data_IF_456168409020
#
_entry.id   IF_456168409020
#
_cell.length_a   1.000
_cell.length_b   1.000
_cell.length_c   1.000
_cell.angle_alpha   90.00
_cell.angle_beta   90.00
_cell.angle_gamma   90.00
#
_symmetry.space_group_name_H-M   'P 1'
#
loop_
_entity.id
_entity.type
_entity.pdbx_description
1 polymer ?
#
# COMPACT_ATOMS: atom_id res chain seq x y z
N UNK A 1 23.72 11.64 0.95
CA UNK A 1 23.03 12.62 -0.11
C UNK A 1 21.90 12.73 0.92
N UNK A 2 21.31 14.37 0.85
CA UNK A 2 20.31 14.90 2.03
C UNK A 2 18.99 14.07 1.52
N UNK A 3 18.26 13.43 2.49
CA UNK A 3 16.71 13.25 2.91
C UNK A 3 15.79 13.93 2.12
N UNK A 4 15.17 13.88 1.66
CA UNK A 4 13.97 14.37 1.14
C UNK A 4 13.02 15.16 2.39
N UNK A 5 12.38 16.48 1.97
CA UNK A 5 11.92 17.07 2.84
C UNK A 5 10.48 17.30 1.95
N UNK A 6 9.26 17.21 2.71
CA UNK A 6 7.78 17.19 2.51
C UNK A 6 7.81 18.46 1.05
N UNK A 7 8.48 19.50 1.56
CA UNK A 7 8.07 20.96 0.44
C UNK A 7 9.22 20.03 -1.48
N UNK A 8 10.01 19.94 -0.76
CA UNK A 8 10.65 18.92 -2.11
C UNK A 8 9.75 17.92 -2.77
N UNK A 9 9.10 17.05 -2.29
CA UNK A 9 8.34 16.12 -2.75
C UNK A 9 6.82 17.62 -2.92
N UNK A 10 6.20 17.45 -2.46
CA UNK A 10 5.15 18.81 -2.94
C UNK A 10 5.81 19.74 -4.36
N UNK A 11 6.81 20.34 -4.11
CA UNK A 11 7.31 20.48 -5.33
C UNK A 11 7.41 19.47 -6.36
N UNK A 12 8.26 18.46 -6.41
CA UNK A 12 8.07 17.64 -7.42
C UNK A 12 6.47 17.23 -7.80
N UNK A 13 5.32 16.95 -6.80
CA UNK A 13 4.38 16.80 -7.86
C UNK A 13 3.64 17.61 -8.23
N UNK A 14 3.93 19.21 -8.14
CA UNK A 14 3.68 20.30 -8.83
C UNK A 14 4.36 20.24 -10.39
N UNK A 15 5.30 19.87 -10.55
CA UNK A 15 6.45 19.79 -12.09
C UNK A 15 5.59 18.67 -12.51
N UNK A 16 5.47 17.16 -12.11
CA UNK A 16 4.62 16.33 -12.60
C UNK A 16 3.05 16.62 -13.05
N UNK A 17 2.40 17.25 -12.08
CA UNK A 17 1.29 17.75 -12.70
C UNK A 17 1.65 19.08 -14.35
N UNK A 18 2.26 20.12 -13.69
CA UNK A 18 2.54 20.86 -15.26
C UNK A 18 2.65 19.73 -16.38
N UNK A 19 3.92 18.83 -16.31
CA UNK A 19 4.38 18.72 -17.55
C UNK A 19 3.36 17.51 -17.81
N UNK A 20 2.88 16.44 -17.18
CA UNK A 20 1.59 15.81 -17.36
C UNK A 20 0.38 16.18 -18.02
N UNK A 21 -0.08 17.49 -17.61
CA UNK A 21 -0.92 18.10 -18.03
C UNK A 21 -2.30 17.38 -17.25
N UNK A 22 -2.21 17.19 -15.82
CA UNK A 22 -2.92 16.15 -15.06
C UNK A 22 -3.53 17.22 -13.77
N UNK A 23 -4.57 16.62 -13.18
CA UNK A 23 -4.51 17.30 -12.07
C UNK A 23 -4.54 16.24 -10.50
N UNK A 24 -3.20 16.42 -9.81
CA UNK A 24 -3.04 16.13 -8.47
C UNK A 24 -4.56 15.79 -7.46
N UNK A 25 -5.51 14.53 -7.30
CA UNK A 25 -6.41 14.69 -6.51
C UNK A 25 -6.11 14.32 -4.87
N UNK A 26 -5.28 13.31 -5.01
CA UNK A 26 -4.55 12.68 -3.73
C UNK A 26 -3.07 12.34 -3.96
N UNK A 27 -2.07 12.39 -2.65
CA UNK A 27 -0.81 12.16 -2.91
C UNK A 27 -0.42 11.69 -1.29
N UNK A 28 0.04 10.81 -0.95
CA UNK A 28 0.77 10.40 0.10
C UNK A 28 1.79 9.58 -0.13
N UNK A 29 2.52 9.11 1.52
CA UNK A 29 3.59 8.34 1.32
C UNK A 29 3.07 7.00 1.22
N UNK A 30 3.85 5.99 0.87
CA UNK A 30 3.51 4.29 0.80
C UNK A 30 5.08 3.49 1.34
N UNK A 31 5.15 2.60 1.60
CA UNK A 31 5.91 1.32 2.05
C UNK A 31 6.25 1.92 3.10
N UNK A 32 8.04 1.46 3.96
CA UNK A 32 8.28 1.63 5.01
C UNK A 32 7.87 2.38 5.50
N UNK A 33 8.00 3.64 5.07
CA UNK A 33 8.03 5.09 6.27
C UNK A 33 6.36 5.11 6.14
N UNK A 34 5.35 4.56 5.37
CA UNK A 34 3.98 4.38 5.71
C UNK A 34 3.67 3.48 6.92
N UNK A 35 4.31 2.53 7.15
CA UNK A 35 4.50 1.31 7.67
C UNK A 35 4.96 1.20 9.47
N UNK A 36 5.54 2.80 9.38
CA UNK A 36 5.65 3.12 10.99
C UNK A 36 7.12 2.97 11.60
N UNK A 37 8.20 2.15 10.11
CA UNK A 37 9.61 1.84 10.39
C UNK A 37 10.76 2.82 9.54
N UNK A 38 10.09 3.69 9.47
CA UNK A 38 11.26 4.69 8.28
C UNK A 38 12.67 4.51 8.75
N UNK A 39 13.76 3.58 8.04
CA UNK A 39 15.51 4.51 9.01
C UNK A 39 15.32 5.48 8.38
N UNK A 40 17.08 5.88 8.56
CA UNK A 40 17.81 7.14 7.77
C UNK A 40 17.28 7.03 6.81
N UNK A 41 17.93 5.95 5.88
CA UNK A 41 18.10 5.41 4.21
C UNK A 41 16.71 4.48 3.92
N UNK A 42 15.62 4.88 4.49
CA UNK A 42 14.50 4.47 3.91
C UNK A 42 13.99 5.54 2.74
N UNK A 43 13.94 4.79 1.23
CA UNK A 43 13.31 5.67 0.63
C UNK A 43 12.02 6.10 0.89
N UNK A 44 11.87 7.07 -0.57
CA UNK A 44 10.04 7.46 -0.31
C UNK A 44 9.65 7.08 -1.69
N UNK A 45 8.77 6.64 -1.22
CA UNK A 45 7.48 6.03 -1.71
C UNK A 45 5.89 6.74 -2.36
N UNK A 46 6.06 8.22 -2.66
CA UNK A 46 5.31 9.01 -3.06
C UNK A 46 4.37 8.38 -4.20
N UNK A 47 3.10 8.37 -3.38
CA UNK A 47 1.73 7.31 -4.62
C UNK A 47 0.79 8.34 -4.77
N UNK A 48 0.29 8.72 -5.89
CA UNK A 48 -0.77 9.57 -5.83
C UNK A 48 -1.96 9.35 -7.10
N UNK A 49 -3.16 9.55 -6.60
CA UNK A 49 -3.97 9.70 -7.63
C UNK A 49 -4.51 11.33 -8.68
N UNK A 50 -4.70 10.76 -9.72
CA UNK A 50 -4.79 11.95 -10.56
C UNK A 50 -5.69 11.93 -11.59
N UNK A 51 -5.96 12.75 -12.20
CA UNK A 51 -7.47 13.21 -13.19
C UNK A 51 -6.85 13.58 -14.36
N UNK A 52 -7.00 13.37 -15.67
CA UNK A 52 -7.46 14.27 -17.11
C UNK A 52 -7.98 14.51 -17.32
N UNK A 53 -7.77 15.85 -18.15
CA UNK A 53 -9.16 16.60 -18.60
C UNK A 53 -10.09 15.59 -19.37
N UNK A 54 -11.36 16.10 -19.20
CA UNK A 54 -12.89 15.03 -19.58
C UNK A 54 -12.62 14.87 -21.18
N UNK A 55 -12.40 15.88 -22.06
CA UNK A 55 -11.74 15.46 -23.28
C UNK A 55 -10.72 14.04 -23.64
N UNK A 56 -9.57 13.67 -22.60
CA UNK A 56 -9.00 12.60 -22.91
C UNK A 56 -9.45 11.40 -22.77
N UNK A 57 -10.82 11.20 -21.99
CA UNK A 57 -12.18 10.31 -21.65
C UNK A 57 -12.52 9.72 -22.68
N UNK A 58 -12.98 10.94 -23.34
CA UNK A 58 -13.87 11.13 -24.14
C UNK A 58 -13.04 11.07 -25.69
N UNK A 59 -12.36 9.26 -25.45
CA UNK A 59 -11.51 8.84 -26.28
C UNK A 59 -11.82 7.34 -26.85
N UNK A 60 -12.30 6.75 -27.91
CA UNK A 60 -12.44 5.42 -28.21
C UNK A 60 -11.38 4.51 -28.29
N UNK A 61 -10.26 4.97 -27.78
CA UNK A 61 -8.58 4.59 -27.81
C UNK A 61 -8.58 4.20 -26.13
N UNK A 62 -7.94 3.27 -25.64
CA UNK A 62 -7.11 3.27 -24.38
C UNK A 62 -6.10 4.32 -24.85
N UNK A 63 -5.55 4.66 -23.30
CA UNK A 63 -4.09 5.66 -22.95
C UNK A 63 -4.01 5.09 -22.13
N UNK A 64 -2.47 5.59 -21.00
CA UNK A 64 -1.69 4.91 -20.28
C UNK A 64 -2.32 5.68 -19.11
N UNK A 65 -2.43 4.69 -18.26
CA UNK A 65 -3.46 4.96 -16.97
C UNK A 65 -2.57 5.07 -15.75
N UNK A 66 -1.41 5.18 -15.82
CA UNK A 66 -0.02 5.03 -14.85
C UNK A 66 1.24 6.43 -15.30
N UNK A 67 1.84 7.01 -14.17
CA UNK A 67 2.54 8.15 -14.45
C UNK A 67 3.58 7.34 -13.61
N UNK A 68 4.81 7.13 -13.65
CA UNK A 68 5.79 6.64 -13.17
C UNK A 68 7.07 7.72 -13.39
N UNK A 69 7.54 7.83 -12.59
CA UNK A 69 8.86 9.07 -11.95
C UNK A 69 9.93 8.68 -11.10
N UNK A 70 10.75 7.74 -11.16
CA UNK A 70 11.74 7.41 -10.77
C UNK A 70 12.86 8.76 -10.95
N UNK A 71 12.56 10.23 -9.86
CA UNK A 71 13.45 10.86 -9.66
C UNK A 71 14.54 10.88 -8.92
N UNK A 72 15.31 9.59 -8.28
CA UNK A 72 16.15 9.62 -7.75
C UNK A 72 16.30 8.17 -6.97
N UNK A 73 17.84 7.47 -6.44
CA UNK A 73 17.45 5.96 -6.24
C UNK A 73 16.77 6.64 -4.84
N UNK A 74 17.03 7.31 -4.49
CA UNK A 74 15.29 7.88 -2.95
C UNK A 74 14.21 8.13 -2.72
N UNK A 75 14.00 8.51 -4.43
CA UNK A 75 12.77 9.10 -4.69
C UNK A 75 11.67 8.51 -5.58
N UNK A 76 10.78 8.00 -5.32
CA UNK A 76 10.15 7.06 -6.20
C UNK A 76 8.71 6.98 -6.63
N UNK A 77 8.56 8.27 -7.19
CA UNK A 77 6.96 8.84 -7.29
C UNK A 77 6.13 7.83 -8.31
N UNK A 78 5.29 7.53 -8.25
CA UNK A 78 4.12 6.57 -9.03
C UNK A 78 2.82 7.02 -8.40
N UNK A 79 1.68 7.16 -9.91
CA UNK A 79 0.63 7.68 -10.02
C UNK A 79 -0.33 6.83 -10.67
N UNK A 80 -1.29 6.99 -10.41
CA UNK A 80 -2.62 5.88 -11.22
C UNK A 80 -3.97 7.42 -11.62
N UNK A 81 -4.09 7.24 -12.82
CA UNK A 81 -5.61 7.65 -12.85
C UNK A 81 -6.72 7.36 -11.76
N UNK A 82 -7.56 8.26 -12.04
CA UNK A 82 -8.86 7.83 -10.77
C UNK A 82 -9.88 6.71 -11.54
N UNK A 83 -9.73 6.97 -13.03
CA UNK A 83 -10.66 5.60 -13.66
C UNK A 83 -10.06 4.71 -13.47
N UNK A 84 -8.81 4.22 -12.95
CA UNK A 84 -7.67 3.31 -12.94
C UNK A 84 -7.94 3.08 -11.61
N UNK A 85 -7.59 3.64 -10.38
CA UNK A 85 -7.95 3.78 -9.20
C UNK A 85 -9.35 3.13 -8.51
N UNK A 86 -10.67 3.75 -9.20
CA UNK A 86 -12.07 3.09 -9.12
C UNK A 86 -11.73 2.03 -9.68
N UNK A 87 -11.41 1.38 -10.54
CA UNK A 87 -11.15 -0.13 -11.09
C UNK A 87 -10.52 -0.94 -10.08
N UNK A 88 -9.36 -0.65 -9.72
CA UNK A 88 -8.59 -1.27 -8.63
C UNK A 88 -9.73 -1.18 -6.97
N UNK A 89 -10.42 0.23 -6.49
CA UNK A 89 -10.97 0.24 -5.55
C UNK A 89 -12.42 -0.97 -5.68
N UNK A 90 -13.06 -1.60 -7.00
CA UNK A 90 -13.83 -2.23 -7.19
C UNK A 90 -13.14 -3.52 -7.00
N UNK A 91 -12.52 -3.51 -6.82
CA UNK A 91 -11.53 -5.27 -7.35
C UNK A 91 -11.08 -5.27 -5.51
N UNK A 92 -11.50 -4.44 -4.44
CA UNK A 92 -10.64 -4.66 -3.28
C UNK A 92 -9.28 -4.24 -3.36
N UNK A 93 -8.17 -3.71 -4.25
CA UNK A 93 -6.68 -4.25 -4.17
C UNK A 93 -6.33 -3.46 -3.15
N UNK A 94 -5.51 -3.97 -2.65
CA UNK A 94 -4.69 -3.66 -1.20
C UNK A 94 -3.53 -2.25 -1.15
N UNK A 95 -2.88 -2.58 -2.45
CA UNK A 95 -2.08 -1.33 -3.02
C UNK A 95 -3.05 -0.14 -2.56
N UNK A 96 -4.11 0.06 -3.47
CA UNK A 96 -4.96 1.22 -3.38
C UNK A 96 -5.32 1.82 -2.17
N UNK A 97 -5.71 0.23 -1.10
CA UNK A 97 -6.41 0.89 0.19
C UNK A 97 -5.99 1.33 0.90
N UNK A 98 -4.41 0.57 0.64
CA UNK A 98 -3.11 1.57 1.80
C UNK A 98 -2.79 2.64 1.35
N UNK A 99 -2.76 3.36 0.29
CA UNK A 99 -3.01 4.43 -0.39
C UNK A 99 -3.76 5.27 0.64
N UNK A 100 -5.17 4.88 0.28
CA UNK A 100 -6.25 5.73 1.15
C UNK A 100 -5.91 5.59 2.63
N UNK A 101 -5.17 4.85 3.23
CA UNK A 101 -4.63 4.69 4.55
C UNK A 101 -3.93 5.34 5.29
N UNK A 102 -2.91 5.66 4.22
CA UNK A 102 -1.70 6.44 4.61
C UNK A 102 -1.52 7.60 5.86
N UNK A 103 -0.99 7.81 6.94
CA UNK A 103 -0.95 8.50 7.89
C UNK A 103 -0.13 10.00 7.31
N UNK A 104 0.40 9.62 6.18
CA UNK A 104 1.47 11.17 5.74
C UNK A 104 0.77 11.16 4.45
N UNK A 105 0.13 12.53 4.20
CA UNK A 105 -0.50 13.04 3.30
C UNK A 105 0.53 14.19 2.88
N UNK A 106 0.50 14.16 1.26
CA UNK A 106 1.53 14.85 1.10
C UNK A 106 0.51 16.45 0.47
N UNK A 107 -1.04 15.70 -0.19
CA UNK A 107 -1.40 16.86 -0.93
C UNK A 107 -2.90 15.89 -1.08
N UNK A 108 -3.62 16.77 -0.38
CA UNK A 108 -5.60 16.40 -1.60
C UNK A 108 -6.64 17.15 -0.93
N UNK A 109 -6.29 17.84 -2.32
CA UNK A 109 -6.90 19.27 -2.62
C UNK A 109 -8.22 19.13 -3.30
N UNK A 110 -8.89 18.06 -3.37
CA UNK A 110 -10.30 18.05 -3.91
C UNK A 110 -10.75 16.92 -3.17
N UNK A 111 -12.28 16.36 -3.08
CA UNK A 111 -13.23 15.88 -1.85
C UNK A 111 -13.13 14.11 -2.24
N UNK A 112 -12.52 13.90 -3.43
CA UNK A 112 -13.11 12.75 -4.70
C UNK A 112 -12.22 11.53 -3.28
N UNK A 113 -10.75 11.98 -2.89
CA UNK A 113 -10.31 10.50 -2.07
C UNK A 113 -10.89 10.50 -0.71
N UNK A 114 -11.58 11.48 -0.47
CA UNK A 114 -12.06 11.47 1.45
C UNK A 114 -14.04 10.65 0.38
N UNK A 115 -14.09 10.93 -0.34
CA UNK A 115 -15.42 9.67 -0.95
C UNK A 115 -15.20 8.61 -1.20
N UNK A 116 -13.90 8.21 -1.48
CA UNK A 116 -13.48 6.93 -1.69
C UNK A 116 -13.16 5.94 -0.41
N UNK A 117 -12.72 6.93 0.62
CA UNK A 117 -12.50 6.16 2.13
C UNK A 117 -13.67 6.06 2.30
N UNK A 118 -14.92 6.64 2.30
CA UNK A 118 -16.25 7.04 2.43
C UNK A 118 -16.66 5.48 2.10
N UNK A 119 -17.04 4.99 1.00
CA UNK A 119 -17.46 3.93 0.70
C UNK A 119 -16.16 2.64 0.87
N UNK A 120 -15.07 2.55 1.31
CA UNK A 120 -14.55 1.43 1.50
C UNK A 120 -15.08 0.56 2.55
N UNK A 121 -15.60 0.79 3.49
CA UNK A 121 -16.26 -0.74 4.15
C UNK A 121 -17.19 -1.16 3.24
N UNK A 122 -18.01 -0.66 2.45
CA UNK A 122 -18.59 -1.23 1.82
C UNK A 122 -18.64 -1.75 0.27
N UNK A 123 -17.17 -1.65 -0.07
CA UNK A 123 -16.10 -2.46 -1.37
C UNK A 123 -15.32 -3.12 -0.70
N UNK A 124 -15.37 -3.61 0.61
CA UNK A 124 -13.94 -4.30 0.68
C UNK A 124 -14.41 -5.68 0.75
N UNK A 125 -13.42 -6.48 0.06
CA UNK A 125 -13.75 -7.91 -0.55
C UNK A 125 -12.21 -8.54 0.80
N UNK A 126 -12.54 -9.59 1.73
CA UNK A 126 -11.50 -10.14 2.60
C UNK A 126 -10.89 -11.11 1.79
N UNK A 127 -11.86 -11.77 0.93
CA UNK A 127 -11.25 -12.95 -0.24
C UNK A 127 -10.12 -12.01 -1.03
N UNK A 128 -10.46 -11.21 -1.47
CA UNK A 128 -9.84 -10.02 -2.87
C UNK A 128 -8.29 -10.07 -1.71
N UNK A 129 -8.31 -9.22 -0.87
CA UNK A 129 -7.13 -8.90 -0.18
C UNK A 129 -6.44 -10.11 0.33
N UNK A 130 -6.89 -10.97 1.05
CA UNK A 130 -6.29 -12.08 1.73
C UNK A 130 -4.95 -12.49 0.58
N UNK A 131 -5.98 -13.53 -0.79
CA UNK A 131 -5.00 -13.56 -1.61
C UNK A 131 -3.82 -13.03 -2.32
N UNK A 132 -4.46 -11.23 -2.39
CA UNK A 132 -3.10 -10.54 -2.69
C UNK A 132 -2.22 -10.45 -1.71
N UNK A 133 -2.30 -10.34 0.10
CA UNK A 133 -0.93 -10.26 0.52
C UNK A 133 -0.37 -12.10 0.60
N UNK A 134 -1.67 -12.97 0.76
CA UNK A 134 -0.78 -14.16 0.37
C UNK A 134 -0.02 -14.33 -0.76
N UNK A 135 -0.27 -13.90 -1.74
CA UNK A 135 0.93 -14.11 -3.05
C UNK A 135 1.92 -13.49 -2.79
N UNK A 136 2.10 -12.34 -2.35
CA UNK A 136 3.10 -10.85 -2.16
C UNK A 136 4.20 -11.91 -0.72
N UNK A 137 2.88 -12.41 -0.09
CA UNK A 137 3.71 -12.83 1.19
C UNK A 137 4.88 -13.99 0.87
N UNK A 138 4.09 -15.24 -0.01
CA UNK A 138 4.60 -16.30 -0.07
C UNK A 138 5.97 -15.87 -1.87
N UNK A 139 5.85 -14.69 -2.51
CA UNK A 139 6.53 -14.35 -3.67
C UNK A 139 8.14 -13.85 -2.77
N UNK A 140 7.67 -13.24 -1.80
CA UNK A 140 8.83 -12.40 -1.18
C UNK A 140 9.83 -13.37 0.07
N UNK A 141 9.06 -14.48 0.16
CA UNK A 141 9.23 -15.25 0.95
C UNK A 141 10.24 -16.22 0.12
N UNK A 142 9.99 -16.98 -0.62
CA UNK A 142 10.70 -17.86 -2.00
C UNK A 142 11.76 -17.10 -2.26
N UNK A 143 11.78 -15.72 -2.57
CA UNK A 143 13.12 -15.13 -2.99
C UNK A 143 14.31 -15.09 -2.49
N UNK A 144 13.31 -14.32 -1.01
CA UNK A 144 14.64 -14.03 0.17
C UNK A 144 15.11 -14.82 1.18
N UNK A 145 13.79 -15.37 1.96
CA UNK A 145 13.93 -16.30 3.30
C UNK A 145 14.32 -17.47 3.20
N UNK A 146 14.25 -18.12 2.05
CA UNK A 146 14.15 -19.77 2.49
C UNK A 146 15.68 -20.59 2.85
N UNK A 147 16.81 -19.83 2.84
CA UNK A 147 18.10 -20.10 3.10
C UNK A 147 18.51 -19.87 4.57
N UNK A 148 19.75 -20.09 4.59
CA UNK A 148 20.43 -20.11 6.44
C UNK A 148 20.75 -19.03 6.57
N UNK A 149 21.07 -18.24 5.21
CA UNK A 149 21.27 -16.94 5.37
C UNK A 149 20.59 -16.17 4.05
N UNK A 150 20.03 -14.96 4.73
CA UNK A 150 18.38 -14.71 4.21
C UNK A 150 18.87 -12.96 4.49
N UNK A 151 18.32 -11.81 3.39
CA UNK A 151 18.19 -10.67 3.77
C UNK A 151 17.13 -10.05 4.56
N UNK A 152 17.52 -10.31 5.82
CA UNK A 152 16.65 -9.41 6.57
C UNK A 152 16.04 -8.50 6.69
N UNK A 153 15.86 -7.44 6.51
CA UNK A 153 15.14 -6.48 5.42
C UNK A 153 13.64 -6.89 5.05
N UNK A 154 13.70 -8.19 4.39
CA UNK A 154 13.08 -8.63 3.76
C UNK A 154 12.35 -9.40 4.24
N UNK A 155 12.48 -9.63 6.08
CA UNK A 155 10.75 -10.18 6.60
C UNK A 155 10.04 -9.42 6.62
N UNK A 156 10.32 -8.15 7.16
CA UNK A 156 9.12 -7.01 6.58
C UNK A 156 7.98 -7.12 5.76
N UNK A 157 8.56 -7.44 4.43
CA UNK A 157 7.30 -7.86 3.23
C UNK A 157 7.26 -9.12 2.84
N UNK A 158 7.21 -10.16 4.19
CA UNK A 158 6.76 -11.47 4.55
C UNK A 158 5.93 -11.25 5.70
N UNK A 159 5.85 -10.51 6.77
CA UNK A 159 5.79 -10.84 7.64
C UNK A 159 4.66 -9.44 7.59
N UNK A 160 3.99 -8.50 7.35
CA UNK A 160 3.22 -7.38 7.07
C UNK A 160 2.15 -8.13 6.09
N UNK A 161 2.32 -8.87 5.22
CA UNK A 161 1.34 -8.90 4.27
C UNK A 161 1.01 -10.21 5.41
N UNK A 162 1.12 -11.14 5.75
CA UNK A 162 0.73 -12.09 6.52
C UNK A 162 -0.06 -11.88 7.45
N UNK A 163 0.36 -10.73 8.85
CA UNK A 163 -0.11 -10.58 9.69
C UNK A 163 -1.79 -9.35 9.03
N UNK A 164 -1.53 -8.86 7.62
CA UNK A 164 -2.63 -8.08 7.30
C UNK A 164 -3.67 -9.42 6.81
N UNK A 165 -2.89 -11.02 6.02
CA UNK A 165 -4.12 -12.19 6.33
C UNK A 165 -4.77 -12.56 7.35
N UNK A 166 -4.44 -12.38 8.70
CA UNK A 166 -4.50 -13.14 10.10
C UNK A 166 -5.33 -11.79 10.67
N UNK A 167 -5.64 -10.46 10.39
CA UNK A 167 -6.22 -9.00 10.49
C UNK A 167 -7.73 -9.17 10.12
N UNK A 168 -7.65 -9.58 8.68
CA UNK A 168 -8.50 -9.78 7.75
C UNK A 168 -9.51 -10.80 8.38
N UNK A 169 -8.79 -12.31 8.32
CA UNK A 169 -9.73 -13.25 8.61
C UNK A 169 -10.40 -13.14 10.39
N UNK A 170 -9.92 -12.21 11.11
CA UNK A 170 -10.26 -11.85 12.58
C UNK A 170 -11.62 -10.79 12.34
N UNK A 171 -10.96 -9.94 11.11
CA UNK A 171 -11.91 -8.86 11.66
C UNK A 171 -13.28 -8.49 10.34
N UNK A 172 -12.75 -9.72 9.46
CA UNK A 172 -13.47 -9.22 7.36
C UNK A 172 -12.97 -7.65 7.59
N UNK A 173 -11.85 -6.60 8.11
CA UNK A 173 -12.05 -5.20 7.52
C UNK A 173 -10.29 -4.92 7.05
N UNK A 174 -10.13 -3.70 6.17
CA UNK A 174 -9.08 -3.78 5.76
C UNK A 174 -7.82 -3.86 7.30
N UNK A 175 -6.58 -4.21 7.05
CA UNK A 175 -5.42 -4.00 8.05
C UNK A 175 -4.96 -2.91 8.08
N UNK A 176 -4.56 -2.00 9.38
CA UNK A 176 -3.72 -1.13 9.44
C UNK A 176 -2.85 -0.94 8.46
N UNK A 177 -2.30 0.08 8.11
CA UNK A 177 -1.09 0.65 7.18
C UNK A 177 0.17 0.45 8.64
N UNK A 178 0.06 0.33 9.45
CA UNK A 178 1.24 0.35 10.16
C UNK A 178 1.43 -0.61 10.99
N UNK A 179 2.63 -1.28 11.00
CA UNK A 179 3.16 -2.44 11.11
C UNK A 179 3.29 -2.96 12.87
N UNK A 180 3.25 -2.08 13.46
CA UNK A 180 3.54 -1.69 15.26
C UNK A 180 2.02 -2.25 15.40
N UNK A 181 0.98 -1.38 14.75
CA UNK A 181 -0.44 -1.94 15.42
C UNK A 181 -0.54 -3.06 15.07
N UNK A 182 0.13 -3.88 13.66
CA UNK A 182 -0.82 -5.17 13.52
C UNK A 182 0.06 -6.30 14.43
N UNK A 183 1.42 -5.86 15.25
CA UNK A 183 2.15 -6.77 15.73
C UNK A 183 1.51 -6.53 16.83
N UNK A 184 1.27 -5.92 17.68
CA UNK A 184 0.90 -5.32 19.18
C UNK A 184 -1.10 -6.11 18.95
N UNK A 185 -1.64 -5.78 17.45
CA UNK A 185 -2.65 -6.62 18.11
C UNK A 185 -2.89 -8.41 18.08
N UNK A 186 -1.79 -8.68 16.98
CA UNK A 186 -1.84 -10.08 16.69
C UNK A 186 -0.89 -11.13 16.78
N UNK A 187 0.40 -10.49 17.92
CA UNK A 187 1.51 -11.23 18.27
C UNK A 187 1.17 -11.36 19.31
N UNK A 188 1.16 -13.02 20.26
CA UNK A 188 1.23 -12.62 22.09
C UNK A 188 2.22 -12.28 22.65
N UNK A 189 2.32 -11.41 23.91
CA UNK A 189 2.51 -10.77 24.70
C UNK A 189 3.51 -11.86 24.98
N UNK A 190 5.05 -11.41 25.20
CA UNK A 190 5.94 -12.62 26.07
C UNK A 190 6.10 -13.49 24.94
N UNK A 191 5.90 -13.65 23.86
CA UNK A 191 6.44 -14.86 22.99
C UNK A 191 7.48 -14.10 21.95
N UNK A 192 8.52 -15.97 22.03
CA UNK A 192 9.72 -15.73 21.40
C UNK A 192 9.92 -14.99 19.98
N UNK A 193 8.39 -15.31 19.05
CA UNK A 193 8.40 -14.35 18.15
C UNK A 193 8.02 -12.72 17.96
N UNK A 194 7.35 -12.13 19.45
CA UNK A 194 7.38 -10.70 19.16
C UNK A 194 8.80 -10.36 19.85
N UNK A 195 9.27 -10.65 20.59
CA UNK A 195 10.42 -10.30 21.12
C UNK A 195 11.43 -10.59 19.48
N UNK A 196 11.75 -11.32 18.26
CA UNK A 196 12.47 -11.18 17.45
C UNK A 196 11.94 -10.34 16.93
N UNK A 197 10.74 -10.12 16.62
CA UNK A 197 10.44 -8.68 15.56
C UNK A 197 10.52 -7.44 16.14
N UNK A 198 10.56 -7.39 17.26
CA UNK A 198 10.70 -6.05 18.10
C UNK A 198 12.11 -6.17 18.19
N UNK A 199 13.14 -6.56 18.43
CA UNK A 199 14.35 -6.38 17.84
C UNK A 199 14.74 -6.17 16.61
N UNK A 200 14.39 -6.63 15.52
CA UNK A 200 14.50 -6.76 14.04
C UNK A 200 14.14 -5.41 13.51
N UNK A 201 12.75 -4.53 14.32
CA UNK A 201 12.18 -2.93 14.35
C UNK A 201 13.18 -2.42 15.03
N UNK A 202 13.83 -2.55 16.17
CA UNK A 202 14.98 -1.67 16.52
C UNK A 202 15.93 -1.58 15.50
N UNK A 203 16.24 -2.47 15.03
CA UNK A 203 17.59 -2.53 14.25
C UNK A 203 17.37 -2.12 13.07
N UNK A 204 16.25 -1.75 12.70
CA UNK A 204 16.15 -1.14 11.18
C UNK A 204 15.81 0.08 12.06
N UNK A 205 15.45 0.24 12.74
CA UNK A 205 15.03 2.27 13.28
C UNK A 205 16.57 2.96 13.40
N UNK A 206 17.04 1.90 13.85
CA UNK A 206 18.50 2.42 14.33
C UNK A 206 19.37 2.93 12.96
N UNK A 207 18.82 2.65 11.83
CA UNK A 207 19.59 2.67 10.48
C UNK A 207 20.95 1.57 10.20
N UNK A 208 20.53 0.22 10.89
CA UNK A 208 21.93 -0.59 10.87
C UNK A 208 21.64 -1.45 9.30
N UNK A 209 22.74 -1.98 8.52
CA UNK A 209 22.55 -2.09 7.09
C UNK A 209 21.83 -3.55 7.23
N UNK A 210 21.14 -3.67 7.81
CA UNK A 210 20.28 -5.10 7.54
C UNK A 210 20.15 -5.92 6.13
N UNK A 211 21.45 -6.53 5.67
CA UNK A 211 21.96 -7.16 4.17
C UNK A 211 21.82 -9.04 4.89
N UNK A 212 22.57 -9.39 4.81
CA UNK A 212 22.62 -11.36 4.72
C UNK A 212 22.78 -11.73 5.92
N UNK A 213 21.93 -12.18 6.52
CA UNK A 213 22.39 -12.67 7.93
C UNK A 213 21.75 -13.91 8.48
N UNK A 214 22.31 -14.81 9.32
CA UNK A 214 21.34 -16.14 9.59
C UNK A 214 20.29 -15.83 9.98
N UNK A 215 19.08 -17.00 9.43
CA UNK A 215 17.51 -16.46 9.49
C UNK A 215 17.39 -16.45 11.08
N UNK A 216 16.34 -15.79 11.06
CA UNK A 216 15.82 -15.92 12.14
C UNK A 216 14.62 -16.97 12.86
N UNK A 217 14.90 -18.19 13.28
CA UNK A 217 14.44 -19.09 13.48
C UNK A 217 12.79 -18.84 14.05
N UNK A 218 12.61 -18.22 14.87
CA UNK A 218 11.42 -17.96 15.63
C UNK A 218 10.00 -17.20 14.21
N UNK A 219 11.08 -16.23 13.38
CA UNK A 219 10.59 -15.63 12.44
C UNK A 219 10.00 -16.51 11.51
N UNK A 220 11.27 -17.47 10.62
CA UNK A 220 10.58 -18.48 9.90
C UNK A 220 9.77 -19.14 10.10
N UNK A 221 9.75 -19.67 11.35
CA UNK A 221 8.44 -21.06 11.70
C UNK A 221 7.36 -20.29 11.78
N UNK A 222 6.68 -18.65 12.13
CA UNK A 222 5.57 -18.53 12.22
C UNK A 222 5.58 -18.35 10.58
N UNK A 223 6.29 -17.90 9.72
CA UNK A 223 6.06 -17.60 8.46
C UNK A 223 5.78 -18.59 7.59
N UNK A 224 6.42 -19.60 7.54
CA UNK A 224 6.21 -21.06 7.34
C UNK A 224 4.58 -21.63 7.49
N UNK A 225 4.49 -21.39 8.77
CA UNK A 225 2.95 -21.97 9.36
C UNK A 225 1.56 -21.27 8.65
N UNK A 226 1.97 -19.19 9.13
CA UNK A 226 1.14 -19.04 8.32
C UNK A 226 1.23 -18.99 6.88
N UNK A 227 2.16 -19.42 6.06
CA UNK A 227 1.85 -19.90 4.57
C UNK A 227 1.10 -20.97 4.56
N UNK A 228 1.59 -22.10 5.28
CA UNK A 228 0.62 -23.39 4.73
C UNK A 228 -0.99 -23.26 5.32
N UNK A 229 -0.88 -22.92 6.54
CA UNK A 229 -2.22 -22.34 6.64
C UNK A 229 -3.30 -21.58 5.95
N UNK A 230 -2.80 -20.32 5.30
CA UNK A 230 -3.51 -19.55 4.78
C UNK A 230 -3.71 -20.28 2.87
N UNK A 231 -2.82 -20.61 2.39
CA UNK A 231 -2.40 -21.37 1.21
C UNK A 231 -4.21 -22.09 1.47
N UNK A 232 -4.46 -22.82 2.68
CA UNK A 232 -5.90 -23.66 2.43
C UNK A 232 -6.73 -22.54 2.62
N UNK A 233 -6.91 -21.89 3.68
CA UNK A 233 -8.40 -20.55 4.26
C UNK A 233 -7.78 -20.24 3.01
N UNK A 234 -7.59 -19.24 2.27
CA UNK A 234 -8.00 -17.77 1.54
C UNK A 234 -8.94 -18.53 0.57
N UNK A 235 -9.79 -19.75 0.06
CA UNK A 235 -10.51 -19.66 -0.65
C UNK A 235 -11.64 -19.84 0.31
N UNK A 236 -12.27 -19.72 1.14
CA UNK A 236 -12.80 -20.09 2.24
C UNK A 236 -13.60 -18.23 2.54
N UNK A 237 -13.15 -17.78 2.60
CA UNK A 237 -12.85 -15.99 2.77
C UNK A 237 -14.28 -15.86 1.85
N UNK A 238 -15.22 -14.67 2.48
CA UNK A 238 -16.43 -14.14 2.17
C UNK A 238 -15.66 -13.25 0.70
N UNK A 239 -16.63 -13.39 -0.20
CA UNK A 239 -16.06 -12.23 -1.45
C UNK A 239 -17.17 -11.06 -0.92
N UNK A 240 -16.53 -9.75 -1.57
CA UNK A 240 -17.11 -8.48 -1.40
C UNK A 240 -18.75 -8.74 -1.63
N UNK A 241 -19.54 -7.55 -0.99
CA UNK A 241 -20.88 -7.04 -1.22
C UNK A 241 -20.86 -6.71 -2.46
N UNK A 242 -22.19 -6.29 -2.87
CA UNK A 242 -22.77 -5.98 -4.38
C UNK A 242 -21.80 -5.07 -4.66
N UNK A 243 -21.39 -5.43 -5.97
CA UNK A 243 -20.89 -4.21 -6.78
C UNK A 243 -21.22 -2.87 -7.24
N UNK A 244 -20.78 -1.81 -6.77
CA UNK A 244 -21.24 -0.43 -6.51
C UNK A 244 -20.66 0.65 -7.54
N UNK A 245 -21.13 -0.38 -8.96
CA UNK A 245 -20.64 0.02 -10.18
C UNK A 245 -20.94 1.63 -10.66
N UNK A 246 -22.51 2.04 -10.34
CA UNK A 246 -22.92 3.27 -10.72
C UNK A 246 -22.64 4.29 -9.98
N UNK A 247 -22.83 3.87 -8.47
CA UNK A 247 -21.96 5.27 -7.75
C UNK A 247 -20.55 5.49 -7.80
N UNK A 248 -19.66 4.47 -8.44
CA UNK A 248 -18.49 4.95 -8.60
C UNK A 248 -18.09 5.40 -9.73
N UNK A 249 -19.49 5.37 -10.94
CA UNK A 249 -19.07 6.10 -11.85
C UNK A 249 -19.60 7.35 -11.74
N UNK A 250 -20.92 7.87 -11.04
CA UNK A 250 -21.48 9.28 -10.70
C UNK A 250 -20.21 9.87 -9.76
N UNK A 251 -19.35 9.20 -8.95
CA UNK A 251 -17.96 9.89 -7.83
C UNK A 251 -16.92 10.38 -9.16
N UNK A 252 -16.91 9.38 -10.18
CA UNK A 252 -15.84 9.73 -11.67
C UNK A 252 -16.28 10.88 -12.07
N UNK A 253 -17.42 11.53 -12.70
CA UNK A 253 -18.27 12.21 -12.91
C UNK A 253 -18.55 13.35 -12.38
N UNK A 254 -18.60 13.84 -11.07
CA UNK A 254 -18.53 14.61 -9.87
C UNK A 254 -16.94 15.13 -9.70
N UNK A 255 -15.49 13.80 -9.56
CA UNK A 255 -14.32 14.15 -9.55
C UNK A 255 -14.04 15.47 -10.82
N UNK A 256 -14.43 14.76 -12.12
CA UNK A 256 -14.42 15.82 -13.38
C UNK A 256 -14.93 16.76 -13.33
N UNK A 257 -15.89 17.06 -12.65
CA UNK A 257 -16.74 18.10 -12.29
C UNK A 257 -16.46 19.42 -11.26
N UNK A 258 -15.88 18.63 -10.27
CA UNK A 258 -15.18 19.69 -9.30
C UNK A 258 -13.73 20.26 -10.02
N UNK A 259 -12.99 19.17 -10.54
CA UNK A 259 -11.67 19.85 -11.28
C UNK A 259 -11.61 20.87 -12.24
N UNK A 260 -12.40 19.99 -13.02
CA UNK A 260 -12.26 20.93 -14.67
C UNK A 260 -12.83 22.02 -14.93
N UNK A 261 -14.67 21.87 -14.46
CA UNK A 261 -15.84 22.26 -14.52
C UNK A 261 -15.99 23.47 -13.52
N UNK A 262 -15.19 23.81 -12.45
CA UNK A 262 -14.74 24.74 -12.02
C UNK A 262 -14.72 26.23 -13.03
N UNK A 263 -15.54 26.75 -13.79
CA UNK A 263 -15.36 28.00 -14.27
C UNK A 263 -16.45 27.64 -15.75
#
# INVERSE_FOLDING_TARGET
>A
MTAYNREQICEQLRIIEQEEQVRILYACESGSRAWGFPSRDSDYDVRFLYIRPTDWYLSIFDKRDVIERPISDLLDINGWDIRKALNLFRKSNPPLLEWLQSPMIYSEPYTIAEQIRALSPLAFSPKSCMYHYLHMARGNYRMYLQGDQVKIKKYFYVLRPLLACQWIERSSTMPPIEFDILVDALVPEGSELKAAIQELLIRKKSGEELDNEPRILPINAYIEECLTYYERAAGSMPTANEPQDERLDELFRAALQEVWQKG
#
